data_IF_457164255528
#
_entry.id   IF_457164255528
#
_cell.length_a   1.000
_cell.length_b   1.000
_cell.length_c   1.000
_cell.angle_alpha   90.00
_cell.angle_beta   90.00
_cell.angle_gamma   90.00
#
_symmetry.space_group_name_H-M   'P 1'
#
loop_
_entity.id
_entity.type
_entity.pdbx_description
1 polymer ?
#
# COMPACT_ATOMS: atom_id res chain seq x y z
N UNK A 1 4.90 -11.78 11.00
CA UNK A 1 3.39 -11.68 11.15
C UNK A 1 2.97 -10.95 9.57
N UNK A 2 1.42 -11.79 9.21
CA UNK A 2 0.95 -11.07 8.45
C UNK A 2 0.32 -9.77 8.20
N UNK A 3 0.43 -8.49 7.67
CA UNK A 3 0.08 -7.76 7.67
C UNK A 3 -0.48 -7.01 5.64
N UNK A 4 -2.15 -6.63 6.23
CA UNK A 4 -2.44 -6.47 5.04
C UNK A 4 -2.24 -4.54 4.87
N UNK A 5 -1.83 -4.04 3.94
CA UNK A 5 -1.29 -2.75 3.80
C UNK A 5 -2.59 -2.27 3.10
N UNK A 6 -3.17 -1.34 3.09
CA UNK A 6 -4.70 -0.58 2.65
C UNK A 6 -4.47 0.66 2.09
N UNK A 7 -4.37 1.39 0.76
CA UNK A 7 -4.57 2.88 0.54
C UNK A 7 -6.04 2.59 -0.20
N UNK A 8 -6.02 3.80 -0.78
CA UNK A 8 -7.01 4.05 -1.51
C UNK A 8 -7.28 3.03 -2.99
N UNK A 9 -6.92 3.64 -4.15
CA UNK A 9 -6.62 2.96 -5.29
C UNK A 9 -5.60 1.86 -5.48
N UNK A 10 -4.73 1.79 -4.38
CA UNK A 10 -4.05 0.02 -4.32
C UNK A 10 -2.80 0.51 -5.83
N UNK A 11 -2.75 1.56 -6.18
CA UNK A 11 -1.87 1.71 -6.87
C UNK A 11 0.12 2.50 -6.40
N UNK A 12 -0.25 3.35 -5.15
CA UNK A 12 0.96 3.68 -4.39
C UNK A 12 1.88 3.06 -3.27
N UNK A 13 1.00 4.21 -2.32
CA UNK A 13 1.00 3.80 -0.81
C UNK A 13 1.06 2.25 -0.25
N UNK A 14 -0.08 1.49 -0.58
CA UNK A 14 -0.25 0.31 -0.47
C UNK A 14 0.58 -0.53 -0.81
N UNK A 15 0.73 -0.60 -1.97
CA UNK A 15 2.13 -1.69 -2.83
C UNK A 15 3.28 -1.06 -2.55
N UNK A 16 3.93 0.61 -2.06
CA UNK A 16 5.16 0.22 -1.81
C UNK A 16 5.26 -0.02 0.01
N UNK A 17 4.68 -0.01 0.81
CA UNK A 17 4.51 -0.71 1.70
C UNK A 17 4.85 -2.02 1.80
N UNK A 18 3.65 -3.04 0.82
CA UNK A 18 3.80 -4.09 0.99
C UNK A 18 5.71 -4.86 0.55
N UNK A 19 5.49 -3.90 -0.70
CA UNK A 19 7.23 -4.46 -1.07
C UNK A 19 8.03 -4.27 -0.18
N UNK A 20 7.67 -3.50 0.30
CA UNK A 20 9.16 -2.75 1.46
C UNK A 20 8.96 -3.76 3.00
N UNK A 21 8.45 -4.02 2.99
CA UNK A 21 7.97 -5.18 4.21
C UNK A 21 8.09 -6.55 3.87
N UNK A 22 7.73 -6.74 2.48
CA UNK A 22 8.34 -8.32 1.90
C UNK A 22 9.80 -8.23 1.84
N UNK A 23 10.69 -7.26 1.95
CA UNK A 23 12.04 -7.25 1.54
C UNK A 23 12.73 -8.07 2.64
N UNK A 24 12.06 -7.55 3.97
CA UNK A 24 12.70 -7.68 5.75
C UNK A 24 11.94 -9.02 5.43
N UNK A 25 10.47 -9.05 5.46
CA UNK A 25 9.68 -10.41 5.77
C UNK A 25 9.17 -11.31 4.51
N UNK A 26 10.18 -11.98 3.29
CA UNK A 26 9.05 -11.91 2.31
C UNK A 26 7.75 -13.24 2.50
N UNK A 27 7.06 -12.27 1.70
CA UNK A 27 5.73 -13.56 1.98
C UNK A 27 4.44 -13.07 2.42
N UNK A 28 4.80 -12.05 3.80
CA UNK A 28 4.31 -11.87 5.21
C UNK A 28 3.09 -10.36 4.68
N UNK A 29 3.76 -9.78 3.38
CA UNK A 29 2.67 -8.43 3.21
C UNK A 29 1.79 -8.67 2.20
N UNK A 30 0.80 -8.23 2.05
CA UNK A 30 -0.31 -7.82 0.77
C UNK A 30 -1.09 -6.66 0.72
N UNK A 31 -1.54 -6.04 -0.14
CA UNK A 31 -1.63 -4.56 -0.40
C UNK A 31 -3.18 -4.70 -0.75
N UNK A 32 -4.24 -4.08 -0.57
CA UNK A 32 -5.15 -3.79 -1.56
C UNK A 32 -5.49 -1.82 -1.26
N UNK A 33 -6.65 -1.80 -1.89
CA UNK A 33 -7.38 -0.58 -2.29
C UNK A 33 -8.71 -0.52 -1.87
N UNK A 34 -9.05 0.43 -0.55
CA UNK A 34 -10.72 1.09 -0.94
C UNK A 34 -11.78 0.86 -1.91
N UNK A 35 -10.84 1.66 -2.70
CA UNK A 35 -12.05 2.00 -3.83
C UNK A 35 -10.70 1.72 -4.98
N UNK A 36 -11.23 0.59 -6.03
CA UNK A 36 -9.91 0.15 -6.78
C UNK A 36 -10.92 0.03 -8.19
N UNK A 37 -10.39 0.39 -9.26
CA UNK A 37 -10.87 0.82 -10.57
C UNK A 37 -9.43 0.79 -11.28
N UNK A 38 -9.63 -0.05 -12.10
CA UNK A 38 -10.08 -1.19 -12.38
C UNK A 38 -9.57 -2.46 -11.65
N UNK A 39 -10.51 -3.08 -10.93
CA UNK A 39 -9.61 -4.85 -10.70
C UNK A 39 -8.46 -5.44 -10.92
N UNK A 40 -7.42 -5.93 -10.72
CA UNK A 40 -6.53 -6.69 -11.42
C UNK A 40 -6.06 -6.38 -12.75
N UNK A 41 -5.62 -4.58 -12.32
CA UNK A 41 -4.80 -3.95 -13.78
C UNK A 41 -3.64 -4.08 -13.56
N UNK A 42 -2.33 -4.29 -14.03
CA UNK A 42 -0.96 -4.03 -14.32
C UNK A 42 -0.92 -2.65 -13.54
N UNK A 43 0.25 -2.65 -12.47
CA UNK A 43 0.83 -0.98 -12.22
C UNK A 43 1.54 -0.91 -13.60
N UNK A 44 2.14 -1.82 -14.39
CA UNK A 44 2.69 -1.26 -15.40
C UNK A 44 1.64 -0.04 -16.43
N UNK A 45 0.75 -0.69 -16.63
CA UNK A 45 -0.53 0.49 -16.76
C UNK A 45 -1.18 1.43 -16.50
N UNK A 46 -0.46 1.47 -15.29
CA UNK A 46 -1.47 2.96 -14.35
C UNK A 46 -0.18 4.00 -14.74
N UNK A 47 -0.70 4.95 -15.30
CA UNK A 47 -0.02 6.34 -15.34
C UNK A 47 0.74 6.83 -14.42
N UNK A 48 -0.45 6.77 -13.20
CA UNK A 48 -0.32 7.53 -11.67
C UNK A 48 0.43 6.78 -11.13
N UNK A 49 1.37 5.18 -11.55
CA UNK A 49 1.80 4.50 -10.47
C UNK A 49 3.35 4.89 -11.04
N UNK A 50 3.92 5.49 -12.25
CA UNK A 50 5.14 5.20 -12.92
C UNK A 50 6.10 5.56 -11.89
N UNK A 51 5.61 6.74 -11.16
CA UNK A 51 6.68 7.59 -10.19
C UNK A 51 7.10 6.47 -8.88
N UNK A 52 6.03 5.77 -8.39
CA UNK A 52 6.36 4.60 -7.11
C UNK A 52 7.24 3.57 -7.86
N UNK A 53 7.02 3.17 -9.32
CA UNK A 53 7.57 2.45 -9.85
C UNK A 53 9.19 2.47 -9.94
N UNK A 54 8.92 3.44 -10.21
CA UNK A 54 10.79 4.06 -10.26
C UNK A 54 11.13 4.11 -8.74
N UNK A 55 10.39 4.88 -7.84
CA UNK A 55 11.41 5.00 -6.59
C UNK A 55 11.76 3.75 -5.97
N UNK A 56 10.62 2.75 -6.20
CA UNK A 56 10.72 1.43 -5.18
C UNK A 56 11.81 1.11 -6.47
N UNK A 57 12.02 0.90 -6.99
CA UNK A 57 13.13 0.08 -8.18
C UNK A 57 14.11 0.03 -7.82
N UNK A 58 14.76 1.59 -7.11
CA UNK A 58 15.82 2.59 -6.98
C UNK A 58 15.91 1.62 -5.39
N UNK A 59 15.06 1.42 -4.87
CA UNK A 59 15.38 0.42 -3.45
C UNK A 59 15.18 -1.16 -3.33
N UNK A 60 15.46 -1.75 -4.73
CA UNK A 60 15.08 -2.96 -4.77
C UNK A 60 14.02 -3.94 -4.90
N UNK A 61 12.84 -3.04 -5.45
CA UNK A 61 11.61 -3.96 -5.48
C UNK A 61 10.88 -3.17 -6.25
N UNK A 62 10.82 -4.43 -7.37
CA UNK A 62 9.40 -4.59 -8.96
C UNK A 62 8.48 -4.43 -8.99
N UNK A 63 7.71 -3.70 -8.44
CA UNK A 63 6.62 -3.48 -8.31
C UNK A 63 5.63 -3.21 -9.84
N UNK A 64 6.35 -3.35 -10.73
CA UNK A 64 5.93 -2.98 -12.09
C UNK A 64 4.51 -4.26 -12.54
N UNK A 65 5.68 -5.37 -12.54
CA UNK A 65 4.16 -6.75 -12.47
C UNK A 65 2.84 -6.92 -11.51
N UNK A 66 2.92 -6.24 -10.36
CA UNK A 66 1.79 -6.21 -9.61
C UNK A 66 0.46 -5.89 -10.27
N UNK A 67 -0.90 -6.19 -9.13
CA UNK A 67 -1.64 -6.16 -9.63
C UNK A 67 -2.69 -5.82 -8.84
N UNK A 68 -3.66 -4.70 -8.99
CA UNK A 68 -4.40 -3.94 -8.04
C UNK A 68 -5.66 -4.60 -7.93
N UNK A 69 -5.89 -4.79 -5.96
CA UNK A 69 -7.05 -5.68 -5.55
C UNK A 69 -7.88 -4.97 -4.71
N UNK A 70 -9.13 -4.75 -4.85
CA UNK A 70 -9.91 -4.39 -3.96
C UNK A 70 -10.16 -4.92 -2.69
N UNK A 71 -9.89 -4.24 -1.83
CA UNK A 71 -10.10 -4.84 0.00
C UNK A 71 -11.49 -5.13 -0.06
N UNK A 72 -11.68 -6.19 0.79
CA UNK A 72 -12.92 -7.02 1.56
C UNK A 72 -12.71 -7.11 3.13
N UNK A 73 -14.00 -7.36 3.72
CA UNK A 73 -14.35 -7.76 5.00
C UNK A 73 -13.04 -9.06 5.37
N UNK A 74 -13.49 -9.97 4.45
CA UNK A 74 -13.19 -11.64 4.65
C UNK A 74 -12.02 -11.36 4.55
N UNK A 75 -11.00 -10.54 3.54
CA UNK A 75 -9.65 -10.85 3.87
C UNK A 75 -8.97 -10.36 4.53
N UNK A 76 -9.54 -9.63 5.55
CA UNK A 76 -8.92 -9.47 7.11
C UNK A 76 -8.49 -10.51 7.70
N UNK A 77 -9.54 -11.53 7.50
CA UNK A 77 -9.65 -12.96 8.52
C UNK A 77 -7.67 -13.76 8.03
N UNK A 78 -6.79 -13.08 7.42
CA UNK A 78 -5.65 -14.01 6.58
C UNK A 78 -4.62 -13.09 7.23
N UNK A 79 -4.89 -11.56 8.39
CA UNK A 79 -3.70 -11.49 8.65
C UNK A 79 -3.78 -10.54 10.13
N UNK A 80 -2.54 -10.76 10.22
CA UNK A 80 -2.77 -10.29 12.12
C UNK A 80 -2.58 -8.71 12.47
N UNK A 81 -2.41 -7.60 11.25
CA UNK A 81 -2.71 -6.84 11.04
C UNK A 81 -2.74 -5.89 9.80
N UNK A 82 -3.69 -4.61 9.88
CA UNK A 82 -4.71 -4.33 8.68
C UNK A 82 -4.13 -2.73 8.90
N UNK A 83 -3.11 -1.85 8.08
CA UNK A 83 -2.31 -0.73 8.15
C UNK A 83 -3.08 -0.11 6.73
N UNK A 84 -4.00 1.10 7.56
CA UNK A 84 -4.79 1.75 6.38
C UNK A 84 -3.84 2.96 6.13
N UNK A 85 -3.69 3.22 5.11
CA UNK A 85 -3.64 5.27 4.37
C UNK A 85 -4.09 5.67 3.75
N UNK A 86 -5.25 5.18 3.59
CA UNK A 86 -6.51 6.11 2.49
C UNK A 86 -6.85 7.06 3.76
N UNK A 87 -7.26 8.27 3.04
CA UNK A 87 -7.99 8.96 3.64
C UNK A 87 -9.12 9.30 4.53
N UNK A 88 -9.68 9.32 5.47
CA UNK A 88 -10.70 8.84 6.73
C UNK A 88 -12.06 8.79 5.76
N UNK A 89 -12.23 9.49 5.22
CA UNK A 89 -13.66 9.38 3.93
C UNK A 89 -13.68 8.03 3.12
N UNK A 90 -12.59 7.58 2.67
CA UNK A 90 -12.42 6.75 1.75
C UNK A 90 -12.44 5.65 2.66
N UNK A 91 -12.28 5.29 4.06
CA UNK A 91 -12.30 4.14 4.75
C UNK A 91 -13.41 3.64 5.54
N UNK A 92 -14.35 2.29 4.56
CA UNK A 92 -15.52 1.72 5.01
C UNK A 92 -15.64 1.65 6.72
N UNK A 93 -16.73 1.41 7.63
CA UNK A 93 -16.98 1.79 8.91
C UNK A 93 -16.37 0.54 9.13
N UNK A 94 -17.11 -0.62 8.75
CA UNK A 94 -16.05 -2.25 8.90
C UNK A 94 -14.92 -2.26 8.78
N UNK A 95 -13.94 -1.70 8.19
CA UNK A 95 -12.32 -1.42 8.19
C UNK A 95 -11.91 -0.70 9.49
N UNK A 96 -12.94 0.28 9.82
CA UNK A 96 -12.10 1.38 11.18
C UNK A 96 -12.86 0.28 12.28
N UNK A 97 -13.34 -0.82 12.10
CA UNK A 97 -14.36 -1.27 13.04
C UNK A 97 -13.14 -2.75 13.35
N UNK A 98 -12.15 -2.98 12.69
CA UNK A 98 -11.36 -3.84 13.04
C UNK A 98 -10.65 -3.63 13.89
N UNK A 99 -9.98 -5.10 15.17
CA UNK A 99 -9.11 -4.62 16.03
C UNK A 99 -7.85 -4.85 15.19
N UNK A 100 -7.89 -5.33 13.89
CA UNK A 100 -6.15 -5.49 13.65
C UNK A 100 -6.46 -4.09 12.96
N UNK A 101 -6.94 -2.87 13.15
CA UNK A 101 -6.38 -1.76 12.20
C UNK A 101 -5.82 -0.83 12.61
N UNK A 102 -5.19 -0.44 11.58
CA UNK A 102 -3.72 0.92 12.38
C UNK A 102 -3.80 1.66 11.60
N UNK A 103 -3.83 3.01 11.89
CA UNK A 103 -4.24 3.75 10.78
C UNK A 103 -2.74 4.55 10.40
N UNK A 104 -2.28 4.79 9.15
CA UNK A 104 -0.54 5.80 9.07
C UNK A 104 -1.17 7.04 8.33
N UNK A 105 -0.87 8.23 9.01
CA UNK A 105 -1.29 9.04 8.20
C UNK A 105 -0.40 9.68 6.43
N UNK A 106 -0.77 8.79 5.82
CA UNK A 106 0.86 9.27 4.34
C UNK A 106 -0.08 9.57 3.63
N UNK A 107 0.79 11.06 2.34
CA UNK A 107 0.32 11.98 1.45
C UNK A 107 -0.12 10.61 0.68
N UNK A 108 -1.18 10.63 -0.46
CA UNK A 108 -1.06 9.95 -1.66
C UNK A 108 -0.11 10.24 -2.62
N UNK A 109 0.36 9.24 -3.20
CA UNK A 109 1.66 9.69 -4.13
C UNK A 109 0.93 10.15 -5.42
N UNK A 110 -0.04 9.60 -5.81
CA UNK A 110 -0.41 10.01 -7.18
C UNK A 110 -0.83 11.41 -7.79
N UNK A 111 0.33 12.11 -8.90
CA UNK A 111 0.39 13.39 -9.04
C UNK A 111 1.63 13.84 -8.43
N UNK A 112 2.37 13.42 -7.94
CA UNK A 112 3.39 13.76 -6.91
C UNK A 112 4.45 13.46 -7.77
N UNK A 113 5.81 14.33 -8.14
CA UNK A 113 6.48 14.27 -8.77
C UNK A 113 7.56 12.87 -8.15
N UNK A 114 8.84 13.19 -8.90
CA UNK A 114 9.65 11.51 -8.45
C UNK A 114 10.30 12.20 -7.51
N UNK A 115 10.71 13.13 -6.67
CA UNK A 115 11.59 13.28 -5.52
C UNK A 115 10.25 13.49 -4.48
N UNK A 116 9.43 13.96 -4.84
CA UNK A 116 8.19 13.40 -3.62
C UNK A 116 7.73 12.32 -3.73
N UNK A 117 7.81 11.43 -4.16
CA UNK A 117 7.42 10.22 -4.48
C UNK A 117 8.45 9.97 -3.69
N UNK A 118 9.27 9.81 -3.62
CA UNK A 118 10.86 9.25 -3.42
C UNK A 118 10.53 9.51 -1.60
N UNK A 119 10.38 10.72 -1.10
CA UNK A 119 10.19 11.45 0.14
C UNK A 119 9.09 10.19 0.97
N UNK A 120 8.23 10.34 0.23
CA UNK A 120 6.82 9.26 0.88
C UNK A 120 7.30 8.08 1.06
N UNK A 121 8.74 7.19 -0.05
CA UNK A 121 8.52 6.09 0.22
C UNK A 121 9.48 5.79 1.31
N UNK A 122 10.50 6.98 1.41
CA UNK A 122 11.02 6.88 3.28
C UNK A 122 10.46 6.98 4.10
N UNK A 123 9.41 7.69 4.02
CA UNK A 123 8.53 7.82 5.03
C UNK A 123 7.61 6.60 5.54
N UNK A 124 7.41 5.83 4.71
CA UNK A 124 6.71 4.87 4.79
C UNK A 124 7.73 3.83 6.02
N UNK A 125 8.72 3.55 4.82
CA UNK A 125 9.81 2.71 5.06
C UNK A 125 9.99 2.78 6.61
N UNK A 126 10.13 4.14 7.06
CA UNK A 126 10.54 4.39 8.82
C UNK A 126 9.49 4.30 9.55
N UNK A 127 8.48 4.16 9.04
CA UNK A 127 6.94 3.77 9.65
C UNK A 127 6.83 2.22 9.95
N UNK A 128 7.20 1.55 8.60
CA UNK A 128 7.70 0.07 9.16
C UNK A 128 8.43 -0.56 9.77
N UNK A 129 9.92 -0.01 9.85
CA UNK A 129 11.01 0.13 11.10
C UNK A 129 10.25 0.49 12.85
N UNK A 130 9.56 1.38 12.78
CA UNK A 130 9.45 2.17 13.98
C UNK A 130 7.87 1.58 14.62
N UNK A 131 7.02 0.81 13.79
CA UNK A 131 5.42 0.33 14.08
C UNK A 131 5.37 -1.08 13.96
N UNK A 132 6.38 -1.96 12.77
CA UNK A 132 6.34 -3.27 12.61
C UNK A 132 7.36 -4.13 12.72
#
# INVERSE_FOLDING_TARGET
MKVLFVCRANIGRSQTAAGLYNMIHPGQATSAGTKVEPIAQKLSDRPGAANAIIAMKEKGVDMSGNTTTQVTEKMLDNYDKVVVMAEPSNIPSWLKASPKFEYWDVTDMKGQDLNTTRKLGDQIQKLIQERL
#
